data_IF_319185626914
#
_entry.id   IF_319185626914
#
_cell.length_a   1.000
_cell.length_b   1.000
_cell.length_c   1.000
_cell.angle_alpha   90.00
_cell.angle_beta   90.00
_cell.angle_gamma   90.00
#
_symmetry.space_group_name_H-M   'P 1'
#
loop_
_entity.id
_entity.type
_entity.pdbx_description
1 polymer ?
#
# COMPACT_ATOMS: atom_id res chain seq x y z
N UNK A 1 -19.95 -2.34 18.62
CA UNK A 1 -19.28 -3.48 17.49
C UNK A 1 -18.65 -2.74 16.35
N UNK A 2 -17.52 -2.99 15.74
CA UNK A 2 -17.92 -2.22 14.31
C UNK A 2 -18.47 -3.45 13.58
N UNK A 3 -19.24 -3.39 12.78
CA UNK A 3 -19.66 -4.31 12.08
C UNK A 3 -19.02 -4.12 10.35
N UNK A 4 -18.78 -5.03 9.72
CA UNK A 4 -18.12 -4.93 8.22
C UNK A 4 -19.34 -5.01 7.08
N UNK A 5 -19.11 -3.59 6.57
CA UNK A 5 -20.28 -3.26 5.86
C UNK A 5 -19.95 -2.51 4.35
N UNK A 6 -20.51 -2.98 3.16
CA UNK A 6 -20.35 -2.25 1.92
C UNK A 6 -21.52 -1.54 1.95
N UNK A 7 -21.03 0.12 1.60
CA UNK A 7 -21.54 1.27 1.75
C UNK A 7 -21.13 1.94 0.55
N UNK A 8 -21.98 2.12 -0.38
CA UNK A 8 -21.42 2.89 -1.84
C UNK A 8 -21.07 4.33 -1.41
N UNK A 9 -20.06 5.28 -1.68
CA UNK A 9 -19.55 6.44 -0.84
C UNK A 9 -20.53 6.93 -2.13
N UNK A 10 -20.72 6.82 -3.34
CA UNK A 10 -21.25 7.95 -4.31
C UNK A 10 -22.75 8.29 -4.26
N UNK A 11 -23.26 6.82 -3.24
CA UNK A 11 -25.04 6.85 -3.20
C UNK A 11 -25.18 6.81 -1.50
N UNK A 12 -23.78 6.79 -0.67
CA UNK A 12 -23.79 6.54 0.80
C UNK A 12 -25.61 5.33 1.00
N UNK A 13 -25.50 4.55 0.64
CA UNK A 13 -26.32 3.71 0.64
C UNK A 13 -25.64 2.18 1.52
N UNK A 14 -25.88 1.44 1.93
CA UNK A 14 -25.33 -0.18 2.58
C UNK A 14 -25.98 -1.19 1.24
N UNK A 15 -25.53 -1.98 1.21
CA UNK A 15 -25.66 -2.71 -0.22
C UNK A 15 -25.37 -4.21 0.17
N UNK A 16 -24.57 -4.32 1.14
CA UNK A 16 -24.00 -5.55 1.52
C UNK A 16 -23.66 -5.54 3.30
N UNK A 17 -23.94 -6.57 4.08
CA UNK A 17 -23.31 -6.76 5.43
C UNK A 17 -22.51 -7.90 5.97
N UNK A 18 -21.40 -7.78 6.86
CA UNK A 18 -21.28 -9.43 6.97
C UNK A 18 -20.71 -9.16 8.50
N UNK A 19 -21.45 -10.65 8.98
CA UNK A 19 -21.41 -10.64 10.44
C UNK A 19 -19.62 -11.23 11.51
N UNK A 20 -19.18 -10.81 11.98
CA UNK A 20 -18.08 -11.15 12.66
C UNK A 20 -17.92 -12.45 12.79
N UNK A 21 -16.88 -12.82 12.41
CA UNK A 21 -16.35 -13.92 12.44
C UNK A 21 -16.41 -15.30 13.77
N UNK A 22 -17.42 -15.79 14.56
CA UNK A 22 -17.24 -16.61 15.52
C UNK A 22 -15.57 -17.00 16.33
N UNK A 23 -15.74 -17.41 17.18
CA UNK A 23 -14.23 -17.84 18.05
C UNK A 23 -14.15 -19.57 17.34
N UNK A 24 -15.04 -20.17 16.36
CA UNK A 24 -15.07 -21.38 16.33
C UNK A 24 -14.84 -21.71 14.46
N UNK A 25 -15.43 -20.47 13.80
CA UNK A 25 -14.68 -20.01 12.72
C UNK A 25 -13.14 -19.50 12.53
N UNK A 26 -12.83 -19.25 13.52
CA UNK A 26 -11.43 -18.54 13.67
C UNK A 26 -10.31 -19.76 13.75
N UNK A 27 -10.88 -20.37 14.80
CA UNK A 27 -10.14 -21.69 14.84
C UNK A 27 -9.63 -22.84 13.73
N UNK A 28 -10.70 -23.12 13.40
CA UNK A 28 -11.21 -23.61 12.09
C UNK A 28 -10.08 -23.04 11.41
N UNK A 29 -10.69 -21.85 10.75
CA UNK A 29 -9.40 -21.38 9.76
C UNK A 29 -7.92 -21.54 9.82
N UNK A 30 -7.80 -21.29 11.28
CA UNK A 30 -6.03 -20.87 12.11
C UNK A 30 -5.61 -23.07 11.51
N UNK A 31 -6.88 -23.66 11.98
CA UNK A 31 -6.55 -25.31 11.71
C UNK A 31 -5.93 -25.72 10.65
N UNK A 32 -7.09 -25.17 9.52
CA UNK A 32 -6.87 -25.54 8.07
C UNK A 32 -5.61 -24.99 6.85
N UNK A 33 -5.17 -23.76 7.92
CA UNK A 33 -3.94 -22.93 7.47
C UNK A 33 -2.90 -23.57 7.60
N UNK A 34 -3.25 -23.82 9.08
CA UNK A 34 -1.60 -24.44 9.52
C UNK A 34 -1.11 -25.96 9.16
N UNK A 35 -2.51 -26.88 9.12
CA UNK A 35 -2.03 -28.33 8.15
C UNK A 35 -1.85 -27.94 6.80
N UNK A 36 -2.30 -26.92 6.16
CA UNK A 36 -1.54 -26.86 4.41
C UNK A 36 -0.08 -26.30 4.48
N UNK A 37 0.08 -25.36 5.35
CA UNK A 37 1.50 -24.94 5.87
C UNK A 37 2.14 -26.36 6.07
N UNK A 38 2.07 -27.25 7.04
CA UNK A 38 3.01 -28.36 7.14
C UNK A 38 3.12 -29.14 6.00
N UNK A 39 2.41 -29.62 4.98
CA UNK A 39 1.91 -29.84 3.81
C UNK A 39 3.34 -29.01 2.73
N UNK A 40 2.61 -27.68 2.65
CA UNK A 40 3.78 -27.08 2.02
C UNK A 40 5.54 -26.85 2.30
N UNK A 41 5.92 -27.77 3.37
CA UNK A 41 7.07 -27.39 4.30
C UNK A 41 7.97 -28.46 3.04
N UNK A 42 7.05 -29.42 2.86
CA UNK A 42 7.56 -30.91 2.26
C UNK A 42 7.53 -30.99 0.56
N UNK A 43 6.27 -29.97 -0.14
CA UNK A 43 6.28 -29.57 -1.61
C UNK A 43 6.82 -28.82 -2.43
N UNK A 44 7.37 -29.47 -3.54
CA UNK A 44 7.97 -28.93 -4.37
C UNK A 44 7.38 -27.56 -4.85
N UNK A 45 8.24 -26.09 -4.21
CA UNK A 45 7.78 -24.87 -5.20
C UNK A 45 7.38 -24.89 -6.29
N UNK A 46 7.69 -25.37 -7.22
CA UNK A 46 7.63 -25.45 -8.53
C UNK A 46 5.59 -25.45 -8.51
N UNK A 47 5.00 -26.18 -7.71
CA UNK A 47 3.99 -26.84 -7.77
C UNK A 47 3.06 -25.41 -7.81
N UNK A 48 3.50 -24.41 -6.68
CA UNK A 48 2.99 -23.14 -6.27
C UNK A 48 3.31 -22.15 -7.37
N UNK A 49 4.39 -22.33 -7.98
CA UNK A 49 4.67 -21.41 -9.26
C UNK A 49 3.55 -21.17 -10.07
N UNK A 50 3.48 -22.84 -10.80
CA UNK A 50 2.47 -22.99 -11.51
C UNK A 50 0.73 -22.26 -11.33
N UNK A 51 0.35 -22.67 -9.75
CA UNK A 51 -0.89 -22.24 -9.53
C UNK A 51 -0.89 -20.92 -9.06
N UNK A 52 0.24 -19.93 -9.11
CA UNK A 52 0.21 -18.64 -8.85
C UNK A 52 -0.30 -18.08 -10.32
N UNK A 53 0.49 -18.50 -11.53
CA UNK A 53 -0.10 -18.30 -12.70
C UNK A 53 -0.95 -17.99 -13.29
N UNK A 54 -2.12 -19.55 -12.60
CA UNK A 54 -3.39 -19.62 -12.83
C UNK A 54 -3.98 -18.59 -11.74
N UNK A 55 -3.61 -18.15 -10.73
CA UNK A 55 -4.31 -17.10 -10.13
C UNK A 55 -4.68 -16.29 -11.01
N UNK A 56 -2.91 -15.70 -11.38
CA UNK A 56 -2.69 -13.95 -12.46
C UNK A 56 -4.24 -14.32 -13.49
N UNK A 57 -4.26 -15.23 -14.09
CA UNK A 57 -5.41 -15.61 -15.53
C UNK A 57 -6.58 -15.41 -14.79
N UNK A 58 -6.75 -16.06 -13.45
CA UNK A 58 -8.21 -15.79 -13.04
C UNK A 58 -8.50 -14.40 -11.93
N UNK A 59 -7.55 -14.09 -12.01
CA UNK A 59 -7.72 -12.29 -11.87
C UNK A 59 -8.13 -11.64 -12.73
N UNK A 60 -7.69 -11.92 -13.87
CA UNK A 60 -8.01 -11.32 -15.53
C UNK A 60 -9.35 -11.50 -15.96
N UNK A 61 -9.15 -12.81 -16.29
CA UNK A 61 -10.88 -13.68 -16.44
C UNK A 61 -12.08 -12.44 -15.40
N UNK A 62 -11.71 -12.57 -14.19
CA UNK A 62 -12.67 -11.64 -13.55
C UNK A 62 -12.50 -10.23 -13.07
N UNK A 63 -11.77 -9.96 -14.21
CA UNK A 63 -11.31 -7.48 -13.96
C UNK A 63 -12.53 -7.04 -13.61
N UNK A 64 -13.78 -7.22 -14.63
CA UNK A 64 -15.28 -6.64 -14.40
C UNK A 64 -15.71 -6.75 -12.98
N UNK A 65 -15.41 -8.20 -12.53
CA UNK A 65 -16.43 -8.10 -11.27
C UNK A 65 -16.02 -7.66 -10.33
N UNK A 66 -14.62 -8.09 -10.06
CA UNK A 66 -13.38 -7.57 -9.10
C UNK A 66 -13.45 -5.74 -9.13
N UNK A 67 -12.98 -5.24 -10.38
CA UNK A 67 -13.22 -3.90 -10.28
C UNK A 67 -14.52 -2.90 -10.17
N UNK A 68 -15.61 -3.63 -10.29
CA UNK A 68 -16.89 -2.98 -10.08
C UNK A 68 -17.02 -3.04 -8.78
N UNK A 69 -17.01 -4.22 -7.86
CA UNK A 69 -17.02 -4.52 -6.47
C UNK A 69 -15.95 -3.47 -5.58
N UNK A 70 -14.79 -2.84 -5.85
CA UNK A 70 -13.96 -1.85 -5.20
C UNK A 70 -14.16 -0.45 -5.45
N UNK A 71 -15.24 -0.17 -6.57
CA UNK A 71 -15.64 0.80 -6.77
C UNK A 71 -16.72 1.04 -6.35
N UNK A 72 -17.37 0.10 -5.97
CA UNK A 72 -18.46 -0.23 -5.17
C UNK A 72 -18.94 0.55 -3.60
N UNK A 73 -17.35 -0.07 -3.14
CA UNK A 73 -17.38 -0.46 -2.00
C UNK A 73 -16.26 1.02 -1.07
N UNK A 74 -15.50 1.46 -2.33
CA UNK A 74 -14.42 2.39 -1.73
C UNK A 74 -14.29 3.88 -2.86
N UNK A 75 -14.93 3.66 -3.77
CA UNK A 75 -15.50 5.01 -4.71
C UNK A 75 -14.12 5.21 -5.75
N UNK A 76 -13.55 4.56 -5.46
CA UNK A 76 -12.30 4.67 -6.66
C UNK A 76 -13.05 4.68 -8.05
N UNK A 77 -12.24 5.14 -8.99
CA UNK A 77 -12.93 5.32 -10.51
C UNK A 77 -12.87 3.68 -10.82
N UNK A 78 -13.43 3.42 -12.16
CA UNK A 78 -13.88 1.70 -12.34
C UNK A 78 -12.54 1.80 -13.27
N UNK A 79 -11.93 2.55 -14.39
CA UNK A 79 -10.26 2.70 -15.24
C UNK A 79 -9.53 2.38 -14.03
N UNK A 80 -9.22 2.89 -12.86
CA UNK A 80 -8.26 3.00 -12.02
C UNK A 80 -8.74 1.42 -10.89
N UNK A 81 -9.80 1.45 -10.62
CA UNK A 81 -10.39 -0.84 -10.32
C UNK A 81 -9.61 -1.60 -11.11
N UNK A 82 -9.63 -1.10 -12.48
CA UNK A 82 -9.48 -2.32 -13.65
C UNK A 82 -7.70 -2.58 -14.05
N UNK A 83 -7.25 -1.31 -13.55
CA UNK A 83 -5.27 -1.11 -13.57
C UNK A 83 -5.13 -1.81 -12.53
N UNK A 84 -5.63 -1.84 -11.15
CA UNK A 84 -5.37 -2.60 -10.00
C UNK A 84 -5.34 -3.95 -9.77
N UNK A 85 -6.20 -4.46 -10.88
CA UNK A 85 -6.67 -5.87 -10.97
C UNK A 85 -5.41 -6.07 -11.82
N UNK A 86 -5.26 -5.82 -13.13
CA UNK A 86 -3.73 -5.84 -13.91
C UNK A 86 -2.39 -6.03 -13.15
N UNK A 87 -2.16 -4.57 -12.46
CA UNK A 87 -1.33 -4.91 -11.24
C UNK A 87 -1.42 -6.19 -10.92
N UNK A 88 -2.29 -6.60 -9.90
CA UNK A 88 -2.12 -7.29 -9.21
C UNK A 88 -2.24 -9.00 -9.87
N UNK A 89 -2.37 -8.98 -11.14
CA UNK A 89 -2.12 -10.49 -11.97
C UNK A 89 -0.54 -10.30 -12.50
N UNK A 90 0.19 -9.10 -12.57
CA UNK A 90 1.39 -8.99 -12.89
C UNK A 90 2.26 -9.17 -11.99
N UNK A 91 1.80 -8.79 -10.72
CA UNK A 91 2.39 -9.21 -9.29
C UNK A 91 2.92 -10.89 -9.24
N UNK A 92 1.36 -11.36 -9.34
CA UNK A 92 1.44 -13.01 -9.45
C UNK A 92 2.02 -13.64 -10.46
N UNK A 93 2.12 -13.49 -11.29
CA UNK A 93 2.94 -13.68 -12.70
C UNK A 93 4.38 -13.35 -12.10
N UNK A 94 4.91 -11.96 -12.02
CA UNK A 94 6.28 -11.79 -11.68
C UNK A 94 7.06 -13.12 -10.40
N UNK A 95 5.90 -13.15 -9.32
CA UNK A 95 6.57 -14.47 -8.33
C UNK A 95 6.37 -15.46 -9.01
N UNK A 96 5.16 -15.78 -9.38
CA UNK A 96 5.26 -17.11 -10.15
C UNK A 96 6.39 -17.90 -11.23
N UNK A 97 6.96 -16.11 -12.20
CA UNK A 97 8.43 -16.22 -13.04
C UNK A 97 9.18 -16.64 -11.29
N UNK A 98 9.75 -15.92 -10.89
CA UNK A 98 11.44 -15.76 -10.30
C UNK A 98 11.18 -16.10 -9.12
N UNK A 99 9.92 -16.46 -7.99
CA UNK A 99 10.06 -17.06 -6.42
C UNK A 99 10.65 -18.52 -6.59
N UNK A 100 10.36 -19.13 -7.45
CA UNK A 100 11.02 -20.80 -6.72
C UNK A 100 12.88 -20.44 -7.12
N UNK A 101 13.14 -19.72 -7.73
CA UNK A 101 14.79 -19.25 -8.12
C UNK A 101 15.24 -18.07 -6.64
N UNK A 102 14.17 -17.62 -6.44
CA UNK A 102 14.75 -16.59 -4.99
C UNK A 102 14.67 -17.70 -3.66
N UNK A 103 13.79 -18.82 -3.59
CA UNK A 103 14.30 -19.58 -2.75
C UNK A 103 15.19 -20.64 -3.03
N UNK A 104 16.23 -20.24 -4.13
CA UNK A 104 17.35 -21.42 -3.92
C UNK A 104 18.10 -20.99 -2.62
N UNK A 105 18.99 -22.40 -2.42
CA UNK A 105 20.13 -22.25 -1.17
C UNK A 105 20.72 -20.89 -1.95
N UNK A 106 21.38 -19.95 -0.40
CA UNK A 106 22.51 -19.23 -0.93
C UNK A 106 23.89 -19.52 -0.17
N UNK A 107 24.62 -19.50 -1.10
CA UNK A 107 26.06 -19.95 -0.31
C UNK A 107 26.66 -18.92 0.29
N UNK A 108 27.56 -19.32 1.26
CA UNK A 108 28.57 -18.55 2.14
C UNK A 108 29.15 -18.76 2.09
N UNK A 109 30.64 -17.78 1.81
CA UNK A 109 32.16 -18.37 1.96
C UNK A 109 32.25 -18.19 3.52
N UNK A 110 32.94 -19.60 4.33
CA UNK A 110 33.62 -19.44 5.18
C UNK A 110 34.58 -20.34 5.32
N UNK A 111 35.69 -20.75 6.13
CA UNK A 111 36.55 -21.13 6.53
C UNK A 111 36.25 -22.28 7.33
N UNK A 112 35.55 -22.33 7.82
CA UNK A 112 34.58 -23.71 8.87
C UNK A 112 33.84 -24.63 8.04
N UNK A 113 33.77 -24.74 6.77
CA UNK A 113 33.25 -25.66 5.90
C UNK A 113 32.50 -25.23 4.99
N UNK A 114 31.80 -26.07 4.44
CA UNK A 114 30.90 -25.82 3.19
C UNK A 114 29.31 -25.09 3.68
N UNK A 115 29.16 -24.09 3.70
CA UNK A 115 27.94 -23.16 4.56
C UNK A 115 26.86 -22.57 3.07
N UNK A 116 25.79 -22.63 3.88
CA UNK A 116 24.27 -22.07 2.84
C UNK A 116 23.81 -21.83 3.84
N UNK A 117 22.86 -20.94 4.05
CA UNK A 117 21.51 -21.30 4.32
C UNK A 117 20.35 -21.60 3.18
N UNK A 118 19.36 -22.25 3.91
CA UNK A 118 17.76 -22.47 3.21
C UNK A 118 17.05 -20.69 3.44
N UNK A 119 16.00 -21.44 2.44
CA UNK A 119 14.94 -19.99 2.91
C UNK A 119 13.60 -20.74 2.77
N UNK A 120 13.32 -21.02 3.99
CA UNK A 120 12.20 -22.14 4.84
C UNK A 120 10.86 -21.07 4.95
N UNK A 121 9.44 -21.53 4.92
CA UNK A 121 8.29 -21.15 5.82
C UNK A 121 8.30 -21.01 6.78
N UNK A 122 7.63 -19.76 7.16
CA UNK A 122 8.18 -19.81 8.74
C UNK A 122 6.54 -20.41 9.35
N UNK A 123 5.55 -20.44 8.68
CA UNK A 123 3.83 -20.53 9.12
C UNK A 123 3.05 -20.06 8.73
N UNK A 124 1.97 -19.89 9.33
CA UNK A 124 0.72 -18.64 9.11
C UNK A 124 0.75 -17.51 9.27
N UNK A 125 0.39 -16.30 8.10
CA UNK A 125 1.03 -15.42 8.48
C UNK A 125 -0.42 -14.68 8.50
N UNK A 126 -1.01 -13.61 9.54
CA UNK A 126 -2.28 -12.63 9.61
C UNK A 126 -1.84 -11.31 9.02
N UNK A 127 -2.35 -11.22 7.67
CA UNK A 127 -2.20 -9.90 6.99
C UNK A 127 -3.62 -9.07 8.03
N UNK A 128 -3.08 -8.45 7.47
CA UNK A 128 -4.42 -6.57 8.04
C UNK A 128 -4.54 -5.72 7.24
N UNK A 129 -5.33 -5.55 6.34
CA UNK A 129 -4.92 -4.94 5.01
C UNK A 129 -6.15 -3.63 4.46
N UNK A 130 -6.01 -2.35 4.18
CA UNK A 130 -6.76 -1.15 4.45
C UNK A 130 -7.67 -1.31 3.09
N UNK A 131 -8.59 -0.39 3.15
CA UNK A 131 -9.45 -0.41 1.87
C UNK A 131 -8.85 0.70 0.57
N UNK A 132 -7.89 1.43 0.51
CA UNK A 132 -7.57 2.32 -0.46
C UNK A 132 -6.88 1.87 -1.89
N UNK A 133 -6.28 0.01 -1.73
CA UNK A 133 -6.33 -1.11 -2.77
C UNK A 133 -6.73 -2.30 -1.84
N UNK A 134 -7.86 -2.35 -2.55
CA UNK A 134 -8.71 -3.59 -1.65
C UNK A 134 -7.85 -4.94 -2.27
N UNK A 135 -7.36 -5.11 -3.63
CA UNK A 135 -6.81 -5.91 -4.55
C UNK A 135 -5.70 -5.85 -4.03
N UNK A 136 -4.56 -4.94 -4.44
CA UNK A 136 -3.24 -4.98 -4.15
C UNK A 136 -2.89 -5.01 -3.03
N UNK A 137 -3.23 -4.46 -1.87
CA UNK A 137 -2.87 -5.03 -0.41
C UNK A 137 -2.68 -6.31 -0.30
N UNK A 138 -3.48 -7.01 -0.63
CA UNK A 138 -3.97 -8.29 -0.41
C UNK A 138 -2.96 -9.02 -1.11
N UNK A 139 -2.79 -8.96 -2.43
CA UNK A 139 -2.03 -9.45 -3.12
C UNK A 139 -0.49 -9.14 -2.70
N UNK A 140 0.02 -7.94 -2.53
CA UNK A 140 0.83 -7.74 -2.10
C UNK A 140 1.96 -8.66 -1.41
N UNK A 141 0.82 -8.61 -0.17
CA UNK A 141 1.11 -9.82 1.21
C UNK A 141 1.17 -10.84 0.79
N UNK A 142 -0.03 -11.45 -0.02
CA UNK A 142 -0.50 -13.08 -0.40
C UNK A 142 0.62 -13.67 -1.43
N UNK A 143 1.19 -12.87 -2.56
CA UNK A 143 2.01 -13.72 -3.22
C UNK A 143 2.82 -14.26 -3.56
N UNK A 144 4.43 -13.43 -2.92
CA UNK A 144 5.22 -13.86 -2.37
C UNK A 144 5.32 -14.88 -0.85
N UNK A 145 4.29 -14.61 -0.56
CA UNK A 145 4.11 -15.69 0.96
C UNK A 145 3.59 -16.83 0.37
N UNK A 146 2.89 -17.25 -0.36
CA UNK A 146 2.16 -18.23 -1.41
C UNK A 146 3.38 -19.01 -1.97
N UNK A 147 4.27 -18.20 -2.90
CA UNK A 147 5.65 -18.66 -3.31
C UNK A 147 6.38 -19.69 -2.02
N UNK A 148 6.94 -18.82 -1.23
CA UNK A 148 7.39 -19.21 0.07
C UNK A 148 6.77 -20.55 0.72
N UNK A 149 5.54 -20.47 0.48
CA UNK A 149 4.72 -21.62 1.37
C UNK A 149 4.30 -21.23 2.67
N UNK A 150 3.61 -20.09 2.98
CA UNK A 150 3.42 -19.10 4.19
C UNK A 150 1.56 -18.87 3.88
N UNK A 151 0.75 -19.92 4.39
CA UNK A 151 -0.78 -19.63 4.02
C UNK A 151 -1.34 -18.51 5.09
N UNK A 152 -2.26 -17.55 4.39
CA UNK A 152 -2.47 -16.06 4.87
C UNK A 152 -3.94 -16.44 5.96
N UNK A 153 -4.04 -15.59 6.84
CA UNK A 153 -5.12 -15.07 7.29
C UNK A 153 -5.50 -13.89 6.91
N UNK A 154 -6.64 -13.70 6.42
CA UNK A 154 -7.21 -11.98 6.23
C UNK A 154 -8.03 -11.49 7.08
N UNK A 155 -7.57 -10.25 7.38
CA UNK A 155 -8.34 -9.29 7.64
C UNK A 155 -8.41 -8.15 6.88
N UNK A 156 -9.35 -7.77 6.00
CA UNK A 156 -9.33 -6.54 5.55
C UNK A 156 -10.21 -5.27 6.15
N UNK A 157 -10.25 -4.26 5.62
CA UNK A 157 -10.87 -2.75 6.47
C UNK A 157 -12.75 -3.52 6.37
N UNK A 158 -13.27 -2.64 7.25
CA UNK A 158 -14.65 -2.99 7.69
C UNK A 158 -15.60 -2.58 6.56
N UNK A 159 -15.10 -1.73 5.81
CA UNK A 159 -15.62 -1.21 4.42
C UNK A 159 -15.46 -1.78 2.91
N UNK A 160 -14.84 -2.69 3.14
CA UNK A 160 -14.19 -3.33 1.56
C UNK A 160 -14.55 -4.88 2.04
N UNK A 161 -15.63 -5.31 2.91
CA UNK A 161 -15.79 -6.80 2.86
C UNK A 161 -16.28 -7.65 1.80
N UNK A 162 -16.68 -7.24 0.72
CA UNK A 162 -17.13 -7.84 -0.45
C UNK A 162 -15.69 -8.05 -1.27
N UNK A 163 -14.77 -7.30 -1.66
CA UNK A 163 -13.87 -7.02 -2.02
C UNK A 163 -12.69 -8.02 -1.48
N UNK A 164 -12.83 -8.15 -0.45
CA UNK A 164 -12.02 -9.42 0.38
C UNK A 164 -12.73 -10.76 0.17
N UNK A 165 -13.69 -10.77 0.51
CA UNK A 165 -14.47 -12.00 0.04
C UNK A 165 -14.60 -12.52 -1.60
N UNK A 166 -14.80 -12.10 -2.52
CA UNK A 166 -14.29 -11.98 -3.66
C UNK A 166 -12.68 -12.65 -4.48
N UNK A 167 -12.52 -11.63 -3.79
CA UNK A 167 -10.77 -12.16 -3.99
C UNK A 167 -10.61 -13.26 -3.17
N UNK A 168 -10.77 -13.54 -2.24
CA UNK A 168 -10.55 -15.51 -1.61
C UNK A 168 -10.99 -16.25 -2.68
N UNK A 169 -12.54 -15.79 -2.98
CA UNK A 169 -13.47 -16.87 -3.76
C UNK A 169 -12.68 -16.65 -4.98
N UNK A 170 -11.96 -16.16 -5.87
CA UNK A 170 -11.59 -16.15 -6.93
C UNK A 170 -10.07 -17.05 -7.22
N UNK A 171 -9.26 -16.46 -5.96
CA UNK A 171 -8.23 -17.38 -5.75
C UNK A 171 -8.65 -18.74 -5.39
N UNK A 172 -9.21 -19.19 -4.60
CA UNK A 172 -9.65 -20.75 -4.36
C UNK A 172 -10.39 -21.47 -5.66
N UNK A 173 -11.30 -20.46 -6.45
CA UNK A 173 -11.76 -21.09 -7.73
C UNK A 173 -10.64 -21.34 -8.36
N UNK A 174 -9.74 -20.68 -8.67
CA UNK A 174 -8.42 -20.47 -9.68
C UNK A 174 -7.20 -22.10 -9.31
N UNK A 175 -8.05 -22.81 -8.02
CA UNK A 175 -7.63 -24.13 -7.78
C UNK A 175 -6.75 -23.81 -6.82
N UNK A 176 -6.27 -22.89 -6.02
CA UNK A 176 -5.66 -22.77 -4.59
C UNK A 176 -5.85 -23.41 -3.77
N UNK A 177 -5.32 -24.36 -3.17
CA UNK A 177 -5.47 -25.23 -2.02
C UNK A 177 -6.18 -24.32 -1.07
N UNK A 178 -7.02 -25.43 -0.41
CA UNK A 178 -8.16 -24.74 0.96
C UNK A 178 -6.92 -24.29 2.04
N UNK A 179 -7.46 -23.10 2.50
CA UNK A 179 -6.15 -22.78 3.57
C UNK A 179 -5.15 -21.83 3.08
N UNK A 180 -5.17 -21.64 1.67
CA UNK A 180 -3.93 -20.93 0.73
C UNK A 180 -3.72 -19.19 1.39
N UNK A 181 -5.40 -18.68 1.04
CA UNK A 181 -5.65 -17.48 1.38
C UNK A 181 -7.31 -17.49 2.36
N UNK A 182 -7.47 -17.65 3.51
CA UNK A 182 -8.88 -17.27 4.58
C UNK A 182 -9.25 -15.79 4.85
N UNK A 183 -10.28 -15.45 4.41
CA UNK A 183 -11.05 -14.02 4.65
C UNK A 183 -11.59 -14.05 6.03
N UNK A 184 -11.73 -13.52 6.74
CA UNK A 184 -11.89 -13.73 8.29
C UNK A 184 -12.63 -11.71 8.85
N UNK A 185 -13.36 -12.02 9.12
CA UNK A 185 -14.09 -10.54 9.71
C UNK A 185 -14.20 -10.61 11.63
N UNK A 186 -12.84 -10.81 12.29
CA UNK A 186 -12.85 -10.57 13.27
C UNK A 186 -13.07 -9.49 13.78
N UNK A 187 -13.26 -9.28 15.21
CA UNK A 187 -13.39 -8.21 16.48
C UNK A 187 -11.95 -7.87 16.43
N UNK A 188 -11.60 -6.61 16.76
CA UNK A 188 -9.89 -6.27 17.20
C UNK A 188 -9.28 -7.19 18.65
N UNK A 189 -10.57 -7.82 19.33
CA UNK A 189 -10.12 -8.48 20.19
C UNK A 189 -9.52 -10.04 19.61
N UNK A 190 -10.58 -10.22 18.85
CA UNK A 190 -10.24 -11.30 18.09
C UNK A 190 -9.10 -11.69 17.46
N UNK A 191 -8.74 -10.57 16.58
CA UNK A 191 -7.11 -9.75 15.55
C UNK A 191 -5.99 -10.47 17.19
N UNK A 192 -6.05 -9.85 18.41
CA UNK A 192 -5.24 -9.97 19.38
C UNK A 192 -4.82 -11.46 19.69
N UNK A 193 -6.14 -12.13 19.59
CA UNK A 193 -5.80 -13.91 19.79
C UNK A 193 -5.59 -14.27 18.64
N UNK A 194 -5.88 -13.92 17.52
CA UNK A 194 -4.85 -14.35 16.15
C UNK A 194 -3.62 -14.36 16.57
N UNK A 195 -3.50 -13.40 16.35
CA UNK A 195 -1.90 -13.07 16.49
C UNK A 195 -1.27 -13.84 17.90
N UNK A 196 -1.27 -13.82 18.85
CA UNK A 196 -1.48 -14.64 19.98
C UNK A 196 -1.07 -16.04 19.95
N UNK A 197 -1.69 -16.60 18.73
CA UNK A 197 -1.88 -18.05 18.00
C UNK A 197 -0.51 -18.88 18.28
N UNK A 198 0.26 -19.71 18.50
CA UNK A 198 1.37 -20.31 18.28
C UNK A 198 1.26 -20.55 17.04
N UNK A 199 0.21 -21.37 16.13
CA UNK A 199 0.01 -21.56 14.76
C UNK A 199 0.33 -20.49 13.74
N UNK A 200 0.12 -19.34 14.32
CA UNK A 200 0.20 -17.95 12.92
C UNK A 200 2.12 -17.68 13.66
N UNK A 201 2.89 -17.09 12.62
CA UNK A 201 4.17 -16.94 12.91
C UNK A 201 4.38 -15.52 12.38
N UNK A 202 3.41 -15.08 11.71
CA UNK A 202 3.90 -13.43 11.56
C UNK A 202 3.18 -12.06 10.86
N UNK A 203 2.78 -11.04 11.32
CA UNK A 203 2.06 -10.07 10.61
C UNK A 203 2.33 -9.52 9.81
N UNK A 204 1.35 -9.22 8.73
CA UNK A 204 1.74 -7.96 7.77
C UNK A 204 0.11 -7.06 8.15
N UNK A 205 0.89 -5.88 8.01
CA UNK A 205 -0.19 -5.01 8.45
C UNK A 205 0.08 -3.60 7.64
N UNK A 206 -0.56 -3.45 6.84
CA UNK A 206 -1.11 -1.67 5.82
C UNK A 206 -1.93 -1.27 6.54
N UNK A 207 -2.06 0.35 7.21
CA UNK A 207 -2.94 1.07 7.77
C UNK A 207 -2.43 2.29 8.26
N UNK A 208 -3.07 2.83 9.19
CA UNK A 208 -2.61 4.04 9.64
C UNK A 208 -1.87 3.46 11.43
N UNK A 209 -0.89 4.45 11.80
CA UNK A 209 -0.15 4.44 12.52
C UNK A 209 -0.22 3.86 13.92
N UNK A 210 -1.74 4.50 14.35
CA UNK A 210 -2.50 3.55 15.39
C UNK A 210 -2.48 2.18 15.44
N UNK A 211 -3.32 1.74 14.15
CA UNK A 211 -3.33 0.43 13.99
C UNK A 211 -1.96 -0.53 13.91
N UNK A 212 -0.81 0.18 13.24
CA UNK A 212 0.51 -0.13 13.04
C UNK A 212 1.15 -0.77 14.67
N UNK A 213 0.97 0.40 15.24
CA UNK A 213 1.63 0.46 16.79
C UNK A 213 0.39 -0.88 17.27
N UNK A 214 -0.03 -0.63 17.14
CA UNK A 214 -1.20 -2.12 18.35
C UNK A 214 -0.62 -3.39 17.83
N UNK A 215 -0.90 -3.43 16.35
CA UNK A 215 -0.63 -4.83 15.85
C UNK A 215 0.84 -5.11 16.19
N UNK A 216 1.68 -4.16 16.30
CA UNK A 216 3.25 -4.55 16.37
C UNK A 216 3.57 -4.79 17.65
N UNK A 217 2.75 -4.19 18.23
CA UNK A 217 2.85 -4.37 20.10
C UNK A 217 2.01 -5.72 20.45
N UNK A 218 1.46 -6.06 19.84
CA UNK A 218 0.43 -7.40 19.96
C UNK A 218 1.55 -8.60 19.19
N UNK A 219 2.18 -8.52 18.07
CA UNK A 219 2.87 -9.25 17.30
C UNK A 219 4.43 -9.28 18.30
N UNK A 220 5.00 -8.06 19.18
CA UNK A 220 6.31 -8.51 19.96
C UNK A 220 6.08 -8.82 20.69
N UNK A 221 4.96 -8.56 21.51
CA UNK A 221 4.47 -9.18 22.86
C UNK A 221 4.54 -10.83 22.97
N UNK A 222 4.16 -11.36 21.49
CA UNK A 222 4.36 -12.79 21.24
C UNK A 222 5.44 -13.50 19.92
N UNK A 223 6.49 -12.29 19.93
CA UNK A 223 7.62 -13.04 19.61
C UNK A 223 7.51 -12.93 17.96
N UNK A 224 6.57 -12.58 17.37
CA UNK A 224 6.28 -12.87 16.23
C UNK A 224 7.15 -11.72 15.05
N UNK A 225 7.52 -12.32 13.92
CA UNK A 225 7.97 -11.35 12.89
C UNK A 225 7.11 -10.50 12.40
N UNK A 226 7.32 -9.05 12.15
CA UNK A 226 6.35 -8.38 11.03
C UNK A 226 6.45 -7.61 10.38
N UNK A 227 5.73 -6.93 9.40
CA UNK A 227 5.81 -5.74 8.72
C UNK A 227 4.76 -4.93 8.70
N UNK A 228 5.44 -3.32 8.88
CA UNK A 228 4.34 -2.49 8.84
C UNK A 228 4.36 -1.07 8.07
N UNK A 229 3.49 -1.18 6.74
CA UNK A 229 3.16 -0.45 6.18
C UNK A 229 2.78 0.93 5.98
N UNK A 230 2.32 1.88 6.62
CA UNK A 230 1.81 2.91 7.50
C UNK A 230 1.42 3.95 6.58
N UNK A 231 0.71 5.28 6.69
CA UNK A 231 0.94 6.64 6.30
C UNK A 231 2.41 7.31 5.37
N UNK A 232 1.81 8.34 5.02
CA UNK A 232 3.09 8.63 4.19
C UNK A 232 2.70 10.09 3.62
N UNK A 233 3.90 11.01 3.90
CA UNK A 233 3.72 12.35 3.73
C UNK A 233 4.84 12.67 2.61
N UNK A 234 4.80 12.32 1.68
CA UNK A 234 5.63 12.20 0.62
C UNK A 234 5.63 13.54 -0.18
N UNK A 235 6.82 13.57 -0.21
CA UNK A 235 7.57 14.99 -1.25
C UNK A 235 7.67 14.67 -2.45
N UNK A 236 7.16 15.63 -3.30
CA UNK A 236 7.28 15.68 -4.66
C UNK A 236 8.25 16.90 -4.75
N UNK A 237 9.38 17.17 -5.08
CA UNK A 237 10.84 17.98 -5.43
C UNK A 237 10.59 18.36 -6.70
N UNK A 238 10.43 19.88 -7.04
CA UNK A 238 10.74 20.47 -8.42
C UNK A 238 11.31 21.37 -8.17
N UNK A 239 13.55 20.92 -9.13
CA UNK A 239 14.11 21.71 -9.17
C UNK A 239 14.07 22.62 -10.30
N UNK A 240 15.23 23.47 -10.36
CA UNK A 240 15.12 24.95 -11.41
C UNK A 240 15.17 25.02 -12.60
N UNK A 241 15.94 23.70 -12.99
CA UNK A 241 16.19 22.71 -14.07
C UNK A 241 14.67 22.11 -14.43
N UNK A 242 13.87 21.53 -13.94
CA UNK A 242 12.76 20.86 -14.44
C UNK A 242 12.11 21.06 -15.62
N UNK A 243 12.13 19.63 -16.31
CA UNK A 243 11.23 19.62 -17.26
C UNK A 243 9.93 20.38 -17.44
N UNK A 244 9.21 21.31 -17.93
CA UNK A 244 7.57 21.63 -17.88
C UNK A 244 7.15 20.77 -18.81
N UNK A 245 7.34 20.09 -19.09
CA UNK A 245 6.73 18.90 -20.13
C UNK A 245 6.65 18.14 -19.35
N UNK A 246 7.38 17.25 -18.84
CA UNK A 246 7.34 16.24 -17.87
C UNK A 246 6.60 16.79 -15.92
N UNK A 247 6.75 18.25 -15.64
CA UNK A 247 6.06 18.21 -14.55
C UNK A 247 4.61 18.51 -14.91
N UNK A 248 4.22 18.73 -16.18
CA UNK A 248 2.86 18.88 -16.52
C UNK A 248 1.98 17.47 -16.73
N UNK A 249 2.74 16.32 -17.23
CA UNK A 249 2.46 14.98 -17.38
C UNK A 249 2.09 14.09 -16.00
N UNK A 250 3.20 14.93 -15.10
CA UNK A 250 3.12 13.39 -13.78
C UNK A 250 2.27 14.48 -12.47
N UNK A 251 2.38 15.42 -12.21
CA UNK A 251 2.20 16.32 -11.32
C UNK A 251 0.58 16.41 -11.03
N UNK A 252 -0.31 16.33 -12.43
CA UNK A 252 -1.85 15.79 -12.18
C UNK A 252 -2.02 14.44 -11.30
N UNK A 253 -1.33 13.67 -11.72
CA UNK A 253 -1.55 12.22 -11.37
C UNK A 253 -0.71 12.11 -9.84
N UNK A 254 0.13 12.58 -9.64
CA UNK A 254 0.49 12.37 -8.57
C UNK A 254 0.15 12.71 -7.41
N UNK A 255 -1.36 13.46 -7.70
CA UNK A 255 -2.02 13.97 -6.43
C UNK A 255 -3.41 13.86 -6.22
N UNK A 256 -4.18 13.40 -7.87
CA UNK A 256 -5.61 13.05 -7.85
C UNK A 256 -5.69 11.50 -8.05
N UNK A 257 -4.72 10.87 -8.71
CA UNK A 257 -5.34 9.12 -8.57
C UNK A 257 -5.79 8.39 -7.39
N UNK A 258 -6.42 7.67 -7.34
CA UNK A 258 -7.30 7.21 -6.59
C UNK A 258 -7.92 8.50 -5.43
N UNK A 259 -8.31 9.68 -6.37
CA UNK A 259 -8.57 10.56 -4.91
C UNK A 259 -7.98 11.37 -4.48
N UNK A 260 -6.69 11.39 -4.53
CA UNK A 260 -5.28 11.68 -3.50
C UNK A 260 -5.55 10.19 -2.10
N UNK A 261 -6.14 9.19 -2.09
CA UNK A 261 -6.25 8.32 -0.91
C UNK A 261 -5.41 7.03 -1.25
N UNK A 262 -3.94 7.60 -1.60
CA UNK A 262 -2.57 7.02 -1.42
C UNK A 262 -1.37 7.47 -0.45
N UNK A 263 -0.89 5.80 0.26
CA UNK A 263 -0.03 6.39 1.03
C UNK A 263 1.17 7.31 0.42
N UNK A 264 1.70 6.53 -0.56
CA UNK A 264 2.70 7.33 -1.83
C UNK A 264 2.33 8.49 -2.37
N UNK A 265 0.82 8.76 -2.55
CA UNK A 265 0.83 10.55 -2.87
C UNK A 265 1.77 11.37 -2.76
N UNK A 266 1.81 12.52 -3.79
CA UNK A 266 2.48 13.48 -3.53
C UNK A 266 1.68 14.60 -2.88
N UNK A 267 1.61 14.57 -1.91
CA UNK A 267 1.41 15.57 -0.32
C UNK A 267 1.77 16.92 -0.33
N UNK A 268 3.26 16.85 -0.15
CA UNK A 268 4.19 18.22 -0.26
C UNK A 268 4.69 18.44 -1.54
N UNK A 269 4.14 18.87 -2.03
CA UNK A 269 4.80 19.76 -3.30
C UNK A 269 6.14 20.95 -2.88
N UNK A 270 7.17 20.77 -3.18
CA UNK A 270 7.89 21.26 -2.77
C UNK A 270 8.77 21.75 -3.67
N UNK A 271 9.11 23.00 -4.30
CA UNK A 271 9.44 23.80 -5.46
C UNK A 271 10.14 24.84 -5.13
N UNK A 272 11.11 24.71 -6.13
CA UNK A 272 12.26 25.87 -6.25
C UNK A 272 11.76 27.19 -6.59
N UNK A 273 11.88 28.36 -6.26
CA UNK A 273 11.50 29.71 -6.81
C UNK A 273 11.17 29.91 -8.25
N UNK A 274 11.74 29.43 -9.43
CA UNK A 274 11.70 29.53 -10.40
C UNK A 274 10.42 28.78 -11.14
N UNK A 275 9.92 27.53 -10.74
CA UNK A 275 8.93 27.15 -10.80
C UNK A 275 7.72 27.19 -10.17
N UNK A 276 7.73 27.99 -9.48
CA UNK A 276 6.58 27.88 -8.13
C UNK A 276 5.02 28.41 -8.99
N UNK A 277 5.31 29.58 -9.62
CA UNK A 277 3.90 30.06 -10.62
C UNK A 277 3.49 29.21 -11.29
N UNK A 278 4.72 28.35 -12.04
CA UNK A 278 4.01 27.06 -13.00
C UNK A 278 3.46 25.73 -12.56
N UNK A 279 3.84 25.60 -11.29
CA UNK A 279 3.48 24.23 -10.22
C UNK A 279 1.97 24.84 -9.94
N UNK A 280 1.57 25.88 -9.55
CA UNK A 280 0.12 26.39 -8.72
C UNK A 280 -0.42 26.12 -9.85
N UNK A 281 -0.09 26.89 -11.01
CA UNK A 281 -0.92 26.99 -12.73
C UNK A 281 -1.54 25.48 -12.87
N UNK A 282 -0.47 24.58 -13.18
CA UNK A 282 -0.60 23.15 -13.25
C UNK A 282 -1.23 22.31 -12.44
N UNK A 283 -1.10 22.82 -11.23
CA UNK A 283 -2.00 21.80 -9.96
C UNK A 283 -3.57 22.79 -10.24
N UNK A 284 -3.60 23.76 -10.56
CA UNK A 284 -5.34 24.80 -10.41
C UNK A 284 -5.80 24.08 -11.91
N UNK A 285 -5.01 24.01 -13.19
CA UNK A 285 -5.54 23.63 -14.05
C UNK A 285 -5.99 22.13 -14.29
N UNK A 286 -4.88 20.90 -13.51
CA UNK A 286 -5.59 19.65 -13.72
C UNK A 286 -7.12 19.60 -12.26
N UNK A 287 -6.87 20.88 -11.16
CA UNK A 287 -8.34 20.58 -10.25
C UNK A 287 -9.24 21.04 -10.73
N UNK A 288 -9.42 22.03 -11.53
CA UNK A 288 -10.15 22.88 -12.36
C UNK A 288 -11.03 22.10 -13.58
N UNK A 289 -10.25 20.70 -13.72
CA UNK A 289 -10.95 20.03 -15.02
C UNK A 289 -11.20 19.11 -14.74
N UNK A 290 -11.56 18.74 -13.33
CA UNK A 290 -11.78 17.25 -12.62
C UNK A 290 -13.67 17.56 -13.22
N UNK A 291 -13.88 16.49 -12.82
CA UNK A 291 -15.80 16.32 -13.44
C UNK A 291 -15.92 15.19 -12.04
N UNK A 292 -16.59 15.60 -11.29
CA UNK A 292 -17.29 15.19 -9.88
C UNK A 292 -18.46 14.06 -10.62
N UNK A 293 -18.70 12.53 -10.51
CA UNK A 293 -19.57 12.15 -10.81
C UNK A 293 -19.25 10.45 -10.53
N UNK A 294 -20.65 9.74 -10.78
CA UNK A 294 -20.57 8.54 -10.60
C UNK A 294 -18.98 7.80 -11.08
N UNK A 295 -18.51 7.03 -9.98
CA UNK A 295 -17.04 6.48 -10.21
C UNK A 295 -17.59 5.46 -11.54
N UNK A 296 -18.39 4.63 -11.87
CA UNK A 296 -18.81 3.66 -12.82
C UNK A 296 -18.74 4.51 -13.73
N UNK A 297 -18.64 5.59 -14.49
CA UNK A 297 -19.20 6.02 -15.49
C UNK A 297 -17.47 6.99 -16.20
N UNK A 298 -17.67 6.60 -17.15
CA UNK A 298 -16.16 6.82 -18.13
C UNK A 298 -15.83 8.50 -18.38
N UNK A 299 -16.68 9.13 -17.99
CA UNK A 299 -16.23 10.85 -18.15
C UNK A 299 -16.05 11.06 -16.65
N UNK A 300 -16.45 10.42 -15.38
CA UNK A 300 -15.74 10.85 -14.29
C UNK A 300 -14.44 10.60 -14.19
N UNK A 301 -14.14 12.17 -13.22
CA UNK A 301 -12.60 12.22 -13.37
C UNK A 301 -12.13 12.56 -11.56
N UNK A 302 -13.34 12.99 -10.95
CA UNK A 302 -13.54 13.36 -9.11
C UNK A 302 -14.25 12.55 -8.75
N UNK A 303 -14.13 11.04 -8.45
CA UNK A 303 -15.00 10.41 -7.70
C UNK A 303 -15.00 10.76 -6.30
N UNK A 304 -16.14 10.14 -5.18
CA UNK A 304 -16.10 10.39 -3.83
C UNK A 304 -15.23 9.82 -3.28
N UNK A 305 -14.53 10.34 -1.69
CA UNK A 305 -13.41 9.64 -0.84
C UNK A 305 -14.66 8.58 -1.02
N UNK A 306 -13.67 7.33 0.06
CA UNK A 306 -14.23 6.45 0.38
C UNK A 306 -15.16 6.16 1.39
N UNK A 307 -15.68 6.91 2.51
CA UNK A 307 -16.63 7.96 3.07
C UNK A 307 -16.97 8.87 3.37
N UNK A 308 -17.79 9.11 3.80
CA UNK A 308 -18.34 10.71 4.42
C UNK A 308 -17.61 10.83 5.80
N UNK A 309 -17.21 9.91 6.42
CA UNK A 309 -16.31 10.30 7.66
C UNK A 309 -14.92 10.45 7.07
N UNK A 310 -14.24 10.35 6.05
CA UNK A 310 -13.08 10.06 5.50
C UNK A 310 -13.01 11.82 5.07
N UNK A 311 -13.95 12.26 4.02
CA UNK A 311 -14.35 13.50 3.68
C UNK A 311 -14.48 14.56 4.78
N UNK A 312 -15.53 14.23 6.05
CA UNK A 312 -15.08 15.28 6.96
C UNK A 312 -14.16 15.29 7.82
N UNK A 313 -13.32 14.32 7.95
CA UNK A 313 -11.91 14.51 8.48
C UNK A 313 -11.24 15.52 7.33
N UNK A 314 -10.90 15.36 6.38
CA UNK A 314 -10.08 15.96 5.82
C UNK A 314 -10.54 17.84 5.69
N UNK A 315 -11.87 17.61 5.63
CA UNK A 315 -12.14 18.59 5.67
C UNK A 315 -11.88 19.78 6.81
N UNK A 316 -12.01 19.08 8.03
CA UNK A 316 -11.06 19.43 9.26
C UNK A 316 -10.02 19.57 9.33
N UNK A 317 -9.34 18.73 8.75
CA UNK A 317 -7.88 19.03 8.77
C UNK A 317 -7.69 20.42 7.70
N UNK A 318 -8.37 20.63 6.46
CA UNK A 318 -7.97 22.04 5.44
C UNK A 318 -8.28 23.16 6.29
N UNK A 319 -9.53 22.93 7.03
CA UNK A 319 -10.00 23.73 8.01
C UNK A 319 -9.61 24.91 9.18
N UNK A 320 -8.39 23.65 10.06
CA UNK A 320 -7.30 23.79 10.91
C UNK A 320 -6.27 24.23 10.24
N UNK A 321 -6.02 23.83 9.08
CA UNK A 321 -4.89 24.81 8.64
C UNK A 321 -4.73 26.38 8.00
N UNK A 322 -5.80 27.01 7.64
CA UNK A 322 -6.13 27.83 7.22
C UNK A 322 -6.73 28.66 8.64
N UNK A 323 -7.07 28.18 8.81
CA UNK A 323 -7.31 28.73 11.04
C UNK A 323 -5.72 29.26 11.15
N UNK A 324 -5.03 28.13 10.97
CA UNK A 324 -4.06 28.45 11.79
C UNK A 324 -2.78 29.46 11.14
N UNK A 325 -3.43 29.93 9.39
CA UNK A 325 -2.48 30.50 8.48
C UNK A 325 -2.30 30.58 7.35
N UNK A 326 -2.62 28.84 6.54
CA UNK A 326 -2.22 28.18 5.41
C UNK A 326 -3.41 29.37 4.69
N UNK A 327 -3.00 29.83 3.29
CA UNK A 327 -3.98 30.40 1.95
C UNK A 327 -4.58 29.36 1.82
N UNK A 328 -5.65 29.36 1.23
CA UNK A 328 -6.25 28.52 -0.11
C UNK A 328 -5.68 29.48 -1.60
N UNK A 329 -5.04 28.87 -1.93
CA UNK A 329 -4.48 29.02 -3.25
C UNK A 329 -6.01 28.89 -4.18
N UNK A 330 -6.62 27.49 -4.60
CA UNK A 330 -7.21 27.09 -5.20
C UNK A 330 -8.36 26.27 -4.65
N UNK A 331 -9.71 25.99 -4.41
CA UNK A 331 -10.73 25.09 -4.43
C UNK A 331 -11.55 24.84 -5.20
N UNK A 332 -11.74 23.87 -5.29
CA UNK A 332 -12.89 23.60 -6.83
C UNK A 332 -14.23 23.82 -6.01
N UNK A 333 -15.05 24.43 -7.15
CA UNK A 333 -16.52 24.86 -6.88
C UNK A 333 -17.12 23.44 -6.18
N UNK A 334 -18.43 23.83 -5.86
CA UNK A 334 -19.17 23.50 -4.94
C UNK A 334 -20.07 22.24 -5.97
N UNK A 335 -19.86 20.85 -5.14
CA UNK A 335 -20.14 19.46 -5.98
C UNK A 335 -21.88 19.30 -5.46
N UNK A 336 -23.04 19.59 -5.97
CA UNK A 336 -24.25 19.31 -5.99
C UNK A 336 -24.50 17.72 -6.02
N UNK A 337 -24.10 16.63 -4.89
CA UNK A 337 -24.27 15.04 -4.81
C UNK A 337 -24.42 15.04 -3.03
N UNK A 338 -25.01 13.98 -3.12
CA UNK A 338 -25.10 13.17 -1.39
C UNK A 338 -24.01 12.49 -1.31
N UNK A 339 -23.22 12.26 -1.88
CA UNK A 339 -21.66 11.19 -2.03
C UNK A 339 -20.97 11.59 -1.35
N UNK A 340 -20.09 10.93 -0.87
CA UNK A 340 -18.89 11.24 -0.03
C UNK A 340 -17.85 12.54 -0.43
N UNK A 341 -18.63 13.63 -1.76
CA UNK A 341 -17.21 13.82 -2.15
C UNK A 341 -16.34 15.14 -1.22
N UNK A 342 -14.91 15.17 -1.49
CA UNK A 342 -14.32 16.27 -1.23
C UNK A 342 -14.37 16.89 -2.34
N UNK A 343 -14.07 18.55 -1.96
CA UNK A 343 -13.90 20.00 -3.08
C UNK A 343 -12.18 19.73 -2.89
N UNK A 344 -11.67 19.30 -4.26
CA UNK A 344 -9.93 19.25 -4.09
C UNK A 344 -9.38 20.91 -3.97
N UNK A 345 -8.08 20.97 -3.24
CA UNK A 345 -7.93 22.16 -2.58
C UNK A 345 -5.74 22.13 -2.85
N UNK A 346 -6.09 23.48 -3.35
CA UNK A 346 -4.04 23.70 -3.46
C UNK A 346 -4.01 24.81 -2.12
N UNK A 347 -3.08 24.22 -0.89
CA UNK A 347 -2.40 25.25 -0.11
C UNK A 347 -1.61 25.39 -0.26
N UNK A 348 -1.22 27.29 0.10
CA UNK A 348 0.24 27.64 0.35
C UNK A 348 0.42 28.15 1.81
N UNK A 349 1.51 29.17 1.99
CA UNK A 349 1.70 29.58 3.19
C UNK A 349 1.78 28.86 4.26
N UNK A 350 1.98 27.20 3.98
CA UNK A 350 2.18 26.21 5.82
C UNK A 350 3.75 26.38 5.98
N UNK A 351 3.49 26.92 7.11
CA UNK A 351 4.55 27.06 8.13
C UNK A 351 4.68 26.03 9.34
N UNK A 352 6.28 25.95 9.37
CA UNK A 352 6.08 24.20 10.29
C UNK A 352 5.39 24.50 12.06
N UNK A 353 4.99 25.51 12.27
CA UNK A 353 4.02 25.63 13.80
C UNK A 353 2.57 25.14 12.81
N UNK A 354 2.18 25.36 11.58
CA UNK A 354 1.28 25.00 11.55
C UNK A 354 0.53 23.60 11.92
N UNK A 355 -0.29 22.70 12.43
CA UNK A 355 -0.75 22.04 12.65
C UNK A 355 -1.17 20.68 11.58
N UNK A 356 -1.03 21.21 10.43
CA UNK A 356 -1.48 19.62 9.31
C UNK A 356 0.12 19.75 9.05
N UNK A 357 1.53 20.42 8.95
CA UNK A 357 2.56 20.42 8.74
C UNK A 357 3.12 19.10 8.54
N UNK A 358 2.98 17.96 10.02
CA UNK A 358 3.57 16.66 10.26
C UNK A 358 2.34 15.77 10.39
N UNK A 359 0.96 16.09 9.29
CA UNK A 359 -0.24 15.38 9.79
C UNK A 359 0.03 14.88 7.71
N UNK A 360 -0.78 13.35 7.67
CA UNK A 360 -1.28 12.88 6.57
C UNK A 360 -2.17 13.51 5.89
N UNK A 361 -2.68 14.20 4.99
CA UNK A 361 -3.97 14.63 4.09
C UNK A 361 -4.08 13.23 3.37
N UNK A 362 -4.59 12.93 3.76
CA UNK A 362 -5.47 11.37 2.80
C UNK A 362 -6.23 11.70 1.71
N UNK A 363 -6.56 12.62 1.03
CA UNK A 363 -7.41 12.96 0.18
C UNK A 363 -6.53 14.40 -0.60
N UNK A 364 -7.64 15.26 -1.71
CA UNK A 364 -6.83 15.63 -3.04
C UNK A 364 -6.59 17.14 -2.44
N UNK A 365 -5.64 16.95 -1.48
CA UNK A 365 -5.35 18.44 -0.79
C UNK A 365 -3.76 18.37 -1.47
N UNK A 366 -3.27 19.62 -2.17
CA UNK A 366 -1.82 19.79 -2.65
C UNK A 366 -1.40 20.82 -1.66
N UNK A 367 -0.63 20.39 -0.87
CA UNK A 367 -0.15 21.57 -0.02
C UNK A 367 1.76 21.95 -0.71
N UNK A 368 1.95 23.45 -1.55
CA UNK A 368 2.84 23.64 -1.79
C UNK A 368 3.85 24.63 -1.27
N UNK A 369 4.84 24.14 -1.10
CA UNK A 369 5.97 24.42 -0.19
C UNK A 369 6.98 25.84 -1.44
N UNK A 370 7.56 26.31 -1.30
CA UNK A 370 8.88 27.63 -1.82
C UNK A 370 10.15 27.04 -1.03
N UNK A 371 11.14 26.96 -1.97
CA UNK A 371 12.55 26.69 -1.54
C UNK A 371 13.16 27.78 -2.41
N UNK A 372 14.65 28.02 -1.40
CA UNK A 372 15.55 28.55 -2.67
C UNK A 372 16.47 27.72 -3.41
N UNK A 373 17.06 26.30 -2.74
CA UNK A 373 18.28 25.64 -3.33
C UNK A 373 17.65 24.51 -3.05
N UNK A 374 18.21 23.49 -3.78
CA UNK A 374 18.52 21.53 -3.22
C UNK A 374 18.81 21.08 -2.04
N UNK A 375 19.49 22.00 -1.19
CA UNK A 375 19.83 21.77 0.50
C UNK A 375 18.32 22.22 1.36
N UNK A 376 17.89 23.48 0.81
CA UNK A 376 16.53 23.86 1.37
C UNK A 376 15.33 22.57 1.24
N UNK A 377 15.30 22.27 -0.06
CA UNK A 377 14.17 21.62 -0.60
C UNK A 377 14.59 20.09 -0.03
N UNK A 378 15.69 19.31 0.11
CA UNK A 378 16.64 18.54 1.19
C UNK A 378 15.83 18.41 2.44
N UNK A 379 16.33 19.66 2.76
CA UNK A 379 16.07 19.88 4.26
C UNK A 379 14.54 19.52 4.56
N UNK A 380 13.66 20.27 3.74
CA UNK A 380 12.28 20.50 4.03
C UNK A 380 11.50 19.15 3.46
N UNK A 381 12.29 18.72 2.55
CA UNK A 381 11.81 17.04 2.47
C UNK A 381 11.74 16.07 3.28
N UNK A 382 12.66 16.00 4.38
CA UNK A 382 13.19 15.23 5.24
C UNK A 382 12.95 15.83 6.58
N UNK A 383 12.27 17.02 6.62
CA UNK A 383 11.49 17.15 8.34
C UNK A 383 9.96 17.34 7.94
N UNK A 384 10.05 15.53 8.09
CA UNK A 384 8.71 15.18 8.75
C UNK A 384 8.94 13.84 9.48
N UNK A 385 7.87 13.32 10.14
CA UNK A 385 8.03 11.87 11.09
C UNK A 385 7.29 10.98 10.07
N UNK A 386 7.12 11.08 8.89
CA UNK A 386 7.02 9.94 7.84
C UNK A 386 8.61 9.92 6.80
N UNK A 387 8.13 8.75 6.39
CA UNK A 387 9.82 8.41 4.78
C UNK A 387 8.80 7.21 4.00
N UNK A 388 7.68 7.20 3.58
CA UNK A 388 7.53 6.21 2.88
C UNK A 388 8.28 6.48 1.50
N UNK A 389 7.85 7.59 0.61
CA UNK A 389 8.25 7.76 -0.93
C UNK A 389 8.62 9.11 -1.55
N UNK A 390 9.11 9.71 -2.03
CA UNK A 390 9.49 10.81 -2.58
C UNK A 390 9.70 10.94 -4.23
N UNK A 391 9.20 12.12 -5.03
CA UNK A 391 9.25 12.22 -6.16
C UNK A 391 10.51 13.42 -6.52
N UNK A 392 11.63 13.31 -7.48
CA UNK A 392 12.47 14.23 -7.87
C UNK A 392 12.14 14.81 -9.01
N UNK A 393 12.08 16.42 -9.24
CA UNK A 393 12.01 16.33 -11.05
C UNK A 393 13.16 17.54 -11.79
N UNK A 394 14.08 16.78 -12.20
CA UNK A 394 15.04 17.21 -12.77
C UNK A 394 15.76 16.90 -13.88
N UNK A 395 16.02 18.27 -15.03
CA UNK A 395 17.08 17.75 -16.25
C UNK A 395 18.11 17.28 -15.90
N UNK A 396 18.98 17.41 -14.86
CA UNK A 396 20.28 16.56 -15.13
C UNK A 396 20.08 15.65 -13.59
N UNK A 397 19.96 14.70 -14.76
CA UNK A 397 19.89 13.02 -13.91
C UNK A 397 20.85 12.91 -12.40
N UNK A 398 21.95 13.48 -12.87
CA UNK A 398 23.23 13.64 -11.84
C UNK A 398 22.83 14.13 -10.29
N UNK A 399 22.28 15.25 -10.59
CA UNK A 399 22.15 16.35 -9.77
C UNK A 399 20.64 15.40 -9.11
N UNK A 400 19.50 14.67 -9.61
CA UNK A 400 18.28 14.45 -9.40
C UNK A 400 18.34 13.17 -8.62
N UNK A 401 19.59 12.31 -8.52
CA UNK A 401 20.20 11.27 -7.87
C UNK A 401 20.84 11.66 -6.82
N UNK A 402 21.73 12.68 -6.53
CA UNK A 402 22.03 13.15 -5.78
C UNK A 402 21.58 14.16 -4.41
N UNK A 403 20.32 14.68 -4.83
CA UNK A 403 18.96 14.59 -4.13
C UNK A 403 18.45 13.51 -3.87
N UNK A 404 18.12 12.82 -3.88
CA UNK A 404 17.56 11.46 -3.93
C UNK A 404 18.03 10.61 -3.04
N UNK A 405 19.59 10.90 -2.48
CA UNK A 405 20.48 9.86 -2.49
C UNK A 405 20.45 10.51 -1.08
N UNK A 406 20.03 11.43 -0.77
CA UNK A 406 19.97 12.12 0.84
C UNK A 406 18.46 12.65 1.48
N UNK A 407 17.34 11.99 0.62
CA UNK A 407 16.10 12.05 1.22
C UNK A 407 15.75 11.05 2.06
N UNK A 408 15.25 11.25 3.20
CA UNK A 408 15.25 9.72 4.30
C UNK A 408 14.23 9.04 3.79
N UNK A 409 13.76 8.55 3.09
CA UNK A 409 12.27 7.87 2.57
C UNK A 409 12.74 6.17 1.86
N UNK A 410 11.70 4.81 2.25
CA UNK A 410 12.37 4.18 1.73
C UNK A 410 12.18 3.82 -0.09
N UNK A 411 11.65 4.78 -0.82
CA UNK A 411 11.38 4.91 -2.15
C UNK A 411 11.60 6.43 -2.78
N UNK A 412 12.58 6.56 -4.25
CA UNK A 412 12.43 7.77 -5.05
C UNK A 412 12.42 7.53 -6.04
N UNK A 413 11.67 8.43 -7.18
CA UNK A 413 11.05 8.34 -8.41
C UNK A 413 11.63 9.68 -8.86
N UNK A 414 12.54 9.20 -9.78
CA UNK A 414 13.01 10.51 -10.61
C UNK A 414 11.91 10.84 -12.22
N UNK A 415 11.79 11.98 -12.23
CA UNK A 415 10.89 12.33 -13.30
C UNK A 415 9.70 11.57 -13.22
N UNK A 416 9.05 11.31 -12.30
CA UNK A 416 8.11 10.70 -12.54
C UNK A 416 7.67 11.26 -11.25
N UNK A 417 5.91 10.28 -10.96
CA UNK A 417 5.23 9.85 -10.07
C UNK A 417 5.49 8.21 -9.23
N UNK A 418 4.76 8.39 -8.11
CA UNK A 418 5.20 6.91 -7.63
C UNK A 418 4.93 5.68 -8.23
N UNK A 419 5.34 4.95 -8.69
CA UNK A 419 5.38 3.61 -9.17
C UNK A 419 5.19 2.42 -8.51
N UNK A 420 4.78 1.23 -8.45
CA UNK A 420 4.92 -0.11 -7.91
C UNK A 420 4.92 -1.05 -9.16
N UNK A 421 5.57 -2.09 -8.74
CA UNK A 421 5.55 -3.50 -9.62
C UNK A 421 6.19 -4.63 -8.94
N UNK A 422 6.45 -5.43 -9.19
CA UNK A 422 6.51 -7.13 -8.74
C UNK A 422 7.82 -7.37 -8.21
N UNK A 423 8.77 -6.29 -8.95
CA UNK A 423 10.30 -6.54 -9.11
C UNK A 423 10.69 -5.45 -7.66
N UNK A 424 9.93 -4.35 -7.63
CA UNK A 424 10.42 -3.18 -7.05
C UNK A 424 9.98 -3.31 -5.35
N UNK A 425 10.90 -3.24 -4.41
CA UNK A 425 10.90 -3.27 -3.00
C UNK A 425 10.19 -2.36 -2.88
N UNK A 426 8.50 -1.97 -2.13
CA UNK A 426 7.94 -1.22 -1.45
C UNK A 426 8.03 -1.47 -0.01
N UNK A 427 8.15 0.06 0.60
CA UNK A 427 8.41 -0.08 2.18
C UNK A 427 8.48 1.33 2.68
N UNK A 428 8.92 1.87 3.64
CA UNK A 428 8.94 3.06 4.35
C UNK A 428 10.03 2.49 5.60
N UNK A 429 10.80 4.12 6.10
CA UNK A 429 11.01 4.24 7.36
C UNK A 429 10.42 5.38 8.00
N UNK A 430 10.71 5.34 9.24
CA UNK A 430 10.31 6.54 10.39
C UNK A 430 8.95 6.10 10.84
N UNK A 431 7.87 6.72 10.91
CA UNK A 431 6.48 6.40 11.05
C UNK A 431 5.68 5.97 9.92
N UNK A 432 6.70 6.11 8.86
CA UNK A 432 6.06 4.95 7.46
C UNK A 432 5.91 3.47 7.78
N UNK A 433 6.74 2.88 8.49
CA UNK A 433 6.59 1.74 9.19
C UNK A 433 8.26 0.84 8.89
N UNK A 434 8.09 -0.34 8.58
CA UNK A 434 9.60 -1.04 8.80
C UNK A 434 9.47 -2.23 7.97
N UNK A 435 10.29 -3.68 7.60
CA UNK A 435 10.26 -4.25 6.24
C UNK A 435 9.98 -3.55 4.95
N UNK A 436 9.93 -4.73 4.30
CA UNK A 436 10.00 -4.26 2.81
C UNK A 436 8.85 -5.53 2.10
N UNK A 437 7.95 -4.83 1.23
CA UNK A 437 7.03 -5.76 0.75
C UNK A 437 7.27 -5.79 -0.82
N UNK A 438 7.12 -6.64 -1.61
CA UNK A 438 7.30 -6.97 -3.15
C UNK A 438 8.70 -7.33 -3.42
N UNK A 439 9.33 -7.72 -4.39
CA UNK A 439 10.75 -7.84 -4.58
C UNK A 439 10.87 -9.56 -3.72
N UNK A 440 12.64 -9.29 -3.95
CA UNK A 440 13.27 -10.41 -3.23
C UNK A 440 13.05 -10.27 -2.02
N UNK A 441 13.42 -8.81 -1.44
CA UNK A 441 13.20 -7.90 0.27
C UNK A 441 11.93 -8.07 1.02
N UNK A 442 10.82 -8.55 -0.27
CA UNK A 442 9.39 -8.64 0.53
C UNK A 442 9.25 -9.91 0.70
N UNK A 443 9.78 -10.94 0.21
CA UNK A 443 9.69 -12.42 0.34
C UNK A 443 10.05 -12.99 1.10
N UNK A 444 11.49 -12.53 1.57
CA UNK A 444 12.68 -12.53 2.74
C UNK A 444 12.05 -11.95 3.93
N UNK A 445 10.34 -11.33 4.03
CA UNK A 445 9.73 -10.78 5.01
C UNK A 445 9.61 -12.07 6.01
N UNK A 446 9.46 -12.66 5.54
CA UNK A 446 8.74 -14.20 6.68
C UNK A 446 9.05 -15.41 6.00
N UNK A 447 10.48 -15.46 5.95
CA UNK A 447 11.30 -16.40 6.26
C UNK A 447 12.05 -16.80 6.97
N UNK A 448 12.49 -17.99 7.17
CA UNK A 448 13.84 -18.51 8.39
C UNK A 448 14.70 -18.74 7.28
N UNK A 449 15.67 -18.08 7.18
CA UNK A 449 17.41 -18.15 6.67
C UNK A 449 17.94 -19.33 8.02
N UNK A 450 17.18 -20.33 7.38
CA UNK A 450 18.31 -22.10 7.79
C UNK A 450 19.60 -21.94 7.60
N UNK A 451 20.26 -21.85 9.02
CA UNK A 451 21.92 -21.83 8.46
C UNK A 451 21.94 -23.58 8.28
N UNK A 452 22.80 -23.97 7.00
CA UNK A 452 23.00 -25.14 7.18
C UNK A 452 25.06 -24.76 6.94
N UNK A 453 25.56 -26.04 7.48
CA UNK A 453 27.37 -25.91 7.67
C UNK A 453 27.72 -27.56 7.66
N UNK A 454 28.34 -27.95 6.62
CA UNK A 454 29.23 -29.21 6.86
C UNK A 454 30.54 -29.25 6.84
N UNK A 455 30.66 -29.28 8.20
CA UNK A 455 32.47 -29.44 8.59
C UNK A 455 33.47 -30.50 8.49
N UNK A 456 32.84 -31.61 7.38
CA UNK A 456 33.37 -32.80 7.71
C UNK A 456 34.76 -32.87 6.51
N UNK A 457 34.94 -31.87 5.62
CA UNK A 457 36.04 -31.18 5.04
C UNK A 457 36.87 -30.56 5.92
N UNK A 458 37.22 -30.46 7.08
CA UNK A 458 38.26 -29.88 7.75
C UNK A 458 38.29 -30.25 9.36
N UNK A 459 37.85 -31.60 9.34
CA UNK A 459 38.49 -32.92 10.02
C UNK A 459 39.17 -33.97 9.70
N UNK A 460 39.54 -33.50 7.92
CA UNK A 460 40.86 -34.45 7.81
C UNK A 460 41.80 -34.25 7.80
#
# INVERSE_FOLDING_TARGET
>A
MSRYQSINPYTNEEFASYDNSTAAQIDDAINLAHALYKKWRHENPETRSRQLHKIADALREHEDDLAKMMTLEMGKLLRESREEVELCASICDYYAKNGVKMLAPTPIESDLGNAYYLKQSTGVIMACEPWNFPLYQVIRVFAPNFIVGNPILLKHAHNVPGSAALTAKIIRRAGAPEGSLINLYPTYDQLSDIIADPRVQGVALTGSERGGSAVAEAAGKNLKKSTMELGGNDAFIVLDDADPQVLRNVLGDARTYNDGQVCTSSKRIIVEKSHYEEVLHTLKNVFSNLQAGDPLEAGTTLPPMNSERAKEKLEAQVKKAVYAGAEIFYQYPEIDSKGAFFRPVILTNIDKENPIYDEELFGPVAEVFVVDDDDDAIQLANDSSYGLGSSVISNDIKRAQNVAAQIETGMTVINGRWITSGELPFGGVKKSGYGRELSDLGMMAFVNEHLVIDVTKNNQ
#
